data_IF_947471841999
#
_entry.id   IF_947471841999
#
_cell.length_a   1.000
_cell.length_b   1.000
_cell.length_c   1.000
_cell.angle_alpha   90.00
_cell.angle_beta   90.00
_cell.angle_gamma   90.00
#
_symmetry.space_group_name_H-M   'P 1'
#
loop_
_entity.id
_entity.type
_entity.pdbx_description
1 polymer ?
#
# COMPACT_ATOMS: atom_id res chain seq x y z
N UNK A 1 -1.52 18.27 21.80
CA UNK A 1 -1.49 16.63 21.56
C UNK A 1 -0.03 16.27 21.08
N UNK A 2 0.45 15.87 22.49
CA UNK A 2 1.76 15.32 21.72
C UNK A 2 1.84 13.40 21.18
N UNK A 3 1.85 14.20 19.70
CA UNK A 3 1.71 12.69 18.64
C UNK A 3 3.19 12.29 18.47
N UNK A 4 3.36 10.95 19.32
CA UNK A 4 4.32 10.56 19.58
C UNK A 4 5.34 10.07 17.69
N UNK A 5 5.97 10.77 17.16
CA UNK A 5 6.55 10.45 15.57
C UNK A 5 7.22 9.29 15.95
N UNK A 6 6.61 8.36 14.63
CA UNK A 6 7.64 7.29 14.46
C UNK A 6 8.91 7.21 13.88
N UNK A 7 10.09 7.03 14.04
CA UNK A 7 11.30 6.68 13.36
C UNK A 7 11.54 5.47 12.44
N UNK A 8 11.82 5.98 11.51
CA UNK A 8 12.35 4.62 10.06
C UNK A 8 13.88 3.92 10.75
N UNK A 9 13.36 2.76 10.86
CA UNK A 9 14.63 1.36 11.24
C UNK A 9 15.81 1.73 10.58
N UNK A 10 15.46 2.87 9.39
CA UNK A 10 16.57 2.58 8.50
C UNK A 10 17.44 4.28 8.03
N UNK A 11 16.62 4.78 8.62
CA UNK A 11 17.30 6.22 8.29
C UNK A 11 16.20 6.69 9.39
N UNK A 12 16.72 8.00 9.72
CA UNK A 12 16.81 9.49 10.63
C UNK A 12 15.39 9.80 10.42
N UNK A 13 14.16 9.80 9.31
CA UNK A 13 13.09 9.76 8.59
C UNK A 13 12.03 9.88 10.00
N UNK A 14 11.38 10.96 10.18
CA UNK A 14 9.84 10.66 11.34
C UNK A 14 9.04 11.12 10.84
N UNK A 15 8.12 10.25 11.23
CA UNK A 15 6.12 10.06 10.81
C UNK A 15 5.25 10.35 11.86
N UNK A 16 4.36 11.11 11.09
CA UNK A 16 3.42 11.03 12.07
C UNK A 16 1.99 10.37 12.51
N UNK A 17 2.41 9.06 10.87
CA UNK A 17 1.61 7.82 11.25
C UNK A 17 2.56 6.74 10.96
N UNK A 18 1.76 5.37 11.09
CA UNK A 18 2.64 4.36 10.83
C UNK A 18 2.19 4.16 9.21
N UNK A 19 1.47 4.09 8.94
CA UNK A 19 0.91 4.30 7.08
C UNK A 19 1.68 4.87 6.34
N UNK A 20 2.81 6.48 6.65
CA UNK A 20 3.20 7.02 6.16
C UNK A 20 4.84 6.27 6.22
N UNK A 21 4.93 5.58 7.55
CA UNK A 21 6.34 5.03 7.41
C UNK A 21 6.32 3.45 6.99
N UNK A 22 5.13 2.79 6.61
CA UNK A 22 5.31 1.89 6.05
C UNK A 22 5.35 1.95 4.58
N UNK A 23 4.12 2.88 4.21
CA UNK A 23 4.80 3.42 2.87
C UNK A 23 6.38 3.69 2.40
N UNK A 24 6.94 4.81 3.29
CA UNK A 24 8.24 5.28 3.34
C UNK A 24 9.44 3.77 3.41
N UNK A 25 9.61 3.13 4.11
CA UNK A 25 10.05 2.04 4.11
C UNK A 25 9.93 0.93 2.50
N UNK A 26 8.83 0.40 2.10
CA UNK A 26 8.43 -0.26 0.92
C UNK A 26 9.43 0.73 -0.29
N UNK A 27 8.80 1.80 -0.36
CA UNK A 27 9.95 2.86 -1.13
C UNK A 27 11.15 3.20 -1.23
N UNK A 28 11.70 3.54 0.05
CA UNK A 28 13.13 4.18 0.16
C UNK A 28 13.79 2.56 0.41
N UNK A 29 13.53 1.74 1.03
CA UNK A 29 14.35 0.58 1.89
C UNK A 29 13.96 -0.87 1.02
N UNK A 30 13.06 -0.81 0.50
CA UNK A 30 12.18 -2.14 -0.05
C UNK A 30 12.42 -2.43 -1.12
N UNK A 31 12.64 -0.80 -2.07
CA UNK A 31 12.65 -0.52 -4.24
C UNK A 31 11.69 -1.06 -4.51
N UNK A 32 9.91 -1.34 -3.42
CA UNK A 32 9.35 -2.25 -4.46
C UNK A 32 8.17 -1.18 -5.14
N UNK A 33 7.90 -1.72 -6.08
CA UNK A 33 7.78 -0.13 -7.10
C UNK A 33 6.29 -1.10 -7.26
N UNK A 34 5.45 -0.50 -8.15
CA UNK A 34 4.06 -1.03 -8.57
C UNK A 34 4.62 -0.30 -10.22
N UNK A 35 4.18 -1.21 -11.07
CA UNK A 35 4.01 -1.85 -12.05
C UNK A 35 2.84 -0.95 -13.20
N UNK A 36 2.92 -0.77 -14.09
CA UNK A 36 2.12 -0.46 -15.39
C UNK A 36 1.33 -1.68 -15.80
N UNK A 37 0.14 -1.92 -15.48
CA UNK A 37 0.14 -3.35 -16.35
C UNK A 37 0.31 -3.37 -17.97
N UNK A 38 -0.08 -1.94 -18.26
CA UNK A 38 0.13 -1.72 -20.12
C UNK A 38 1.47 -1.33 -20.77
N UNK A 39 2.02 -0.94 -19.83
CA UNK A 39 4.03 -0.52 -20.49
C UNK A 39 4.63 -1.00 -19.14
N UNK A 40 6.12 -0.84 -19.67
CA UNK A 40 7.11 -1.37 -19.37
C UNK A 40 7.60 -0.21 -17.86
N UNK A 41 6.53 0.91 -17.61
CA UNK A 41 7.05 1.70 -16.74
C UNK A 41 6.37 1.25 -15.29
N UNK A 42 7.57 1.59 -14.70
CA UNK A 42 7.30 1.57 -13.27
C UNK A 42 7.00 2.75 -11.85
N UNK A 43 6.08 2.53 -11.13
CA UNK A 43 6.13 3.77 -10.12
C UNK A 43 5.84 3.60 -8.53
N UNK A 44 6.37 4.76 -7.88
CA UNK A 44 6.39 4.42 -6.07
C UNK A 44 5.10 4.16 -5.48
N UNK A 45 4.27 4.50 -6.04
CA UNK A 45 3.05 4.82 -5.40
C UNK A 45 1.69 3.95 -6.73
N UNK A 46 0.46 3.45 -6.31
CA UNK A 46 -1.08 3.31 -6.72
C UNK A 46 -1.22 4.40 -7.20
N UNK A 47 -1.30 5.68 -6.57
CA UNK A 47 -1.96 6.86 -7.10
C UNK A 47 -1.38 7.03 -8.27
N UNK A 48 0.01 6.75 -8.12
CA UNK A 48 1.04 7.88 -9.30
C UNK A 48 0.89 6.82 -10.52
N UNK A 49 0.28 5.50 -10.64
CA UNK A 49 0.23 4.67 -11.40
C UNK A 49 -1.15 4.64 -11.98
N UNK A 50 -2.40 5.07 -11.08
CA UNK A 50 -3.52 5.20 -11.70
C UNK A 50 -3.95 6.59 -12.84
N UNK A 51 -3.30 7.50 -11.79
CA UNK A 51 -3.18 8.78 -12.85
C UNK A 51 -2.24 8.49 -14.32
N UNK A 52 -1.14 7.84 -14.53
CA UNK A 52 -0.34 7.30 -15.85
C UNK A 52 -1.34 6.74 -16.85
N UNK A 53 -1.98 5.92 -15.59
CA UNK A 53 -2.98 5.03 -16.90
C UNK A 53 -4.15 6.06 -17.50
N UNK A 54 -4.81 6.72 -16.45
CA UNK A 54 -5.59 7.42 -17.32
C UNK A 54 -5.32 8.22 -17.75
N UNK A 55 -4.06 8.91 -17.97
CA UNK A 55 -3.11 9.95 -19.04
C UNK A 55 -2.62 9.29 -20.80
N UNK A 56 -1.88 8.23 -20.39
CA UNK A 56 -1.70 7.38 -21.43
C UNK A 56 -2.06 6.20 -22.13
N UNK A 57 -3.23 5.55 -21.49
CA UNK A 57 -3.87 4.66 -21.61
C UNK A 57 -5.31 4.88 -21.54
N UNK A 58 -5.60 6.23 -21.30
CA UNK A 58 -7.25 6.45 -21.99
C UNK A 58 -8.42 5.40 -21.25
N UNK A 59 -7.72 4.58 -20.29
CA UNK A 59 -8.35 3.64 -19.74
C UNK A 59 -9.41 4.59 -18.15
N UNK A 60 -10.24 4.63 -18.28
CA UNK A 60 -11.14 5.93 -17.90
C UNK A 60 -12.00 5.22 -16.23
N UNK A 61 -11.25 4.09 -16.22
CA UNK A 61 -11.96 3.35 -14.92
C UNK A 61 -11.04 2.12 -13.94
N UNK A 62 -9.97 2.12 -13.89
CA UNK A 62 -8.71 1.39 -13.10
C UNK A 62 -8.86 1.07 -11.60
N UNK A 63 -10.13 0.72 -10.99
CA UNK A 63 -10.42 1.03 -9.78
C UNK A 63 -9.57 -0.09 -8.91
N UNK A 64 -8.19 0.10 -8.81
CA UNK A 64 -7.47 -1.13 -8.31
C UNK A 64 -7.97 -0.89 -6.35
N UNK A 65 -8.93 -0.99 -6.40
CA UNK A 65 -9.56 -1.12 -4.53
C UNK A 65 -9.88 -2.21 -4.48
N UNK A 66 -9.74 -3.53 -5.44
CA UNK A 66 -10.30 -4.64 -5.32
C UNK A 66 -8.88 -5.90 -4.92
N UNK A 67 -8.10 -5.59 -4.17
CA UNK A 67 -7.26 -6.37 -3.24
C UNK A 67 -7.93 -6.02 -2.31
N UNK A 68 -9.42 -6.32 -2.10
CA UNK A 68 -9.97 -7.01 -0.71
C UNK A 68 -8.63 -7.99 -0.17
N UNK A 69 -7.75 -7.82 0.61
CA UNK A 69 -7.26 -8.84 1.44
C UNK A 69 -8.36 -9.49 2.40
N UNK A 70 -8.83 -10.37 1.35
CA UNK A 70 -9.53 -11.90 2.28
C UNK A 70 -8.58 -12.14 3.79
N UNK A 71 -8.34 -11.54 4.28
CA UNK A 71 -7.98 -11.81 5.76
C UNK A 71 -8.48 -11.41 6.91
N UNK A 72 -9.47 -11.59 7.41
CA UNK A 72 -10.08 -11.65 8.19
C UNK A 72 -11.44 -12.15 8.15
N UNK A 73 -11.70 -13.65 7.93
CA UNK A 73 -12.67 -13.94 8.47
C UNK A 73 -12.41 -15.38 10.01
N UNK A 74 -12.37 -14.13 10.94
CA UNK A 74 -12.39 -14.87 12.50
C UNK A 74 -13.46 -15.37 11.99
N UNK A 75 -13.77 -17.02 11.87
CA UNK A 75 -15.09 -17.42 12.36
C UNK A 75 -15.26 -17.82 13.59
N UNK A 76 -16.33 -16.93 14.32
CA UNK A 76 -16.58 -17.26 15.63
C UNK A 76 -17.74 -18.27 15.76
N UNK A 77 -16.82 -19.00 16.67
CA UNK A 77 -17.90 -20.32 17.32
C UNK A 77 -18.07 -22.07 16.56
N UNK A 78 -17.48 -22.70 17.54
CA UNK A 78 -17.89 -23.83 18.21
C UNK A 78 -17.56 -25.31 17.77
N UNK A 79 -17.25 -26.66 18.57
CA UNK A 79 -17.61 -27.33 18.63
C UNK A 79 -16.66 -27.89 20.09
N UNK A 80 -17.36 -27.58 21.10
CA UNK A 80 -17.97 -29.03 21.59
C UNK A 80 -16.89 -30.16 21.59
N UNK A 81 -16.30 -30.60 22.76
CA UNK A 81 -15.29 -31.45 22.87
C UNK A 81 -16.00 -32.57 24.36
N UNK A 82 -16.20 -33.29 24.65
CA UNK A 82 -16.59 -34.15 25.96
C UNK A 82 -16.88 -33.54 27.41
#
# INVERSE_FOLDING_TARGET
>A
MNSKKLKCPFCERLYGYETNLRAHIRQRHQGIRVPCPYCTRTFTRNNTVRRHIAREHKLEQYNINSIKCEQHQMSQLQSHSQ
#
